data_IF_713775395697
#
_entry.id   IF_713775395697
#
_cell.length_a   1.000
_cell.length_b   1.000
_cell.length_c   1.000
_cell.angle_alpha   90.00
_cell.angle_beta   90.00
_cell.angle_gamma   90.00
#
_symmetry.space_group_name_H-M   'P 1'
#
loop_
_entity.id
_entity.type
_entity.pdbx_description
1 polymer ?
#
# COMPACT_ATOMS: atom_id res chain seq x y z
N UNK A 1 -18.48 -6.79 15.40
CA UNK A 1 -18.21 -5.99 14.33
C UNK A 1 -17.52 -6.58 13.22
N UNK A 2 -17.81 -7.36 12.14
CA UNK A 2 -16.75 -8.03 10.95
C UNK A 2 -16.03 -6.86 11.07
N UNK A 3 -14.61 -7.23 10.67
CA UNK A 3 -13.37 -6.29 10.28
C UNK A 3 -13.93 -6.38 8.48
N UNK A 4 -13.61 -5.39 7.84
CA UNK A 4 -14.15 -5.35 6.37
C UNK A 4 -12.90 -5.09 5.70
N UNK A 5 -12.35 -6.16 5.40
CA UNK A 5 -11.36 -6.42 4.13
C UNK A 5 -11.30 -6.04 3.17
N UNK A 6 -9.53 -5.83 1.97
CA UNK A 6 -10.11 -5.42 0.87
C UNK A 6 -8.64 -6.06 0.26
N UNK A 7 -8.53 -6.19 -1.14
CA UNK A 7 -7.78 -6.92 -1.83
C UNK A 7 -6.44 -5.96 -1.97
N UNK A 8 -5.54 -6.67 -1.66
CA UNK A 8 -4.34 -5.85 -1.86
C UNK A 8 -3.25 -6.85 -2.26
N UNK A 9 -2.01 -5.90 -2.86
CA UNK A 9 -0.85 -6.42 -3.76
C UNK A 9 0.58 -5.65 -3.07
N UNK A 10 0.97 -6.56 -2.77
CA UNK A 10 3.02 -5.87 -2.05
C UNK A 10 3.81 -5.82 -3.37
N UNK A 11 5.25 -5.10 -3.78
CA UNK A 11 5.75 -5.53 -4.45
C UNK A 11 6.97 -4.38 -4.55
N UNK A 12 7.51 -4.20 -5.65
CA UNK A 12 8.67 -3.14 -5.80
C UNK A 12 8.35 -2.29 -6.87
N UNK A 13 8.14 -0.68 -7.19
CA UNK A 13 8.54 0.06 -8.12
C UNK A 13 9.24 -0.25 -9.30
N UNK A 14 9.19 -1.17 -10.26
CA UNK A 14 10.34 -1.20 -10.93
C UNK A 14 10.87 -0.40 -12.33
N UNK A 15 9.60 0.24 -12.79
CA UNK A 15 10.28 1.81 -12.98
C UNK A 15 9.96 3.01 -12.85
N UNK A 16 10.37 3.77 -13.37
CA UNK A 16 10.17 5.24 -12.82
C UNK A 16 8.83 5.57 -13.02
N UNK A 17 8.42 6.25 -11.99
CA UNK A 17 6.67 6.53 -11.98
C UNK A 17 6.65 7.68 -13.13
N UNK A 18 5.45 7.77 -13.78
CA UNK A 18 4.92 8.84 -14.85
C UNK A 18 3.73 9.25 -14.10
N UNK A 19 2.97 10.49 -14.22
CA UNK A 19 2.03 11.27 -13.98
C UNK A 19 1.21 11.77 -15.15
N UNK A 20 0.48 11.83 -15.40
CA UNK A 20 -0.14 12.06 -16.87
C UNK A 20 -1.94 13.03 -16.73
N UNK A 21 -2.31 13.19 -17.13
CA UNK A 21 -3.48 13.84 -17.32
C UNK A 21 -4.23 12.79 -18.33
N UNK A 22 -5.40 12.37 -17.51
CA UNK A 22 -6.80 11.83 -18.19
C UNK A 22 -7.52 12.65 -19.24
N UNK A 23 -8.24 12.60 -19.73
CA UNK A 23 -8.93 12.72 -20.96
C UNK A 23 -9.90 14.12 -20.60
N UNK A 24 -10.47 13.61 -18.26
CA UNK A 24 -11.28 14.18 -17.88
C UNK A 24 -10.60 14.72 -17.35
N UNK A 25 -9.17 15.25 -17.08
CA UNK A 25 -8.46 16.05 -16.57
C UNK A 25 -7.99 15.72 -15.35
N UNK A 26 -8.16 14.61 -14.84
CA UNK A 26 -7.78 13.97 -13.67
C UNK A 26 -6.32 13.52 -13.65
N UNK A 27 -5.37 13.67 -12.93
CA UNK A 27 -3.66 12.47 -12.69
C UNK A 27 -4.07 11.45 -13.02
N UNK A 28 -3.10 11.01 -12.95
CA UNK A 28 -2.74 9.38 -13.78
C UNK A 28 -1.35 9.05 -13.53
N UNK A 29 -1.09 8.62 -12.37
CA UNK A 29 -0.11 7.54 -12.03
C UNK A 29 0.19 6.23 -12.79
N UNK A 30 1.34 6.22 -13.45
CA UNK A 30 1.16 5.03 -14.10
C UNK A 30 3.18 4.22 -14.03
N UNK A 31 3.21 3.17 -13.44
CA UNK A 31 4.39 2.65 -13.38
C UNK A 31 4.22 0.88 -13.52
N UNK A 32 5.53 0.56 -13.54
CA UNK A 32 5.33 -1.50 -13.60
C UNK A 32 5.72 -1.41 -12.21
N UNK A 33 5.21 -2.70 -11.85
CA UNK A 33 5.74 -2.80 -10.35
C UNK A 33 6.13 -4.32 -10.67
N UNK A 34 6.72 -4.47 -9.71
CA UNK A 34 7.26 -6.40 -9.88
C UNK A 34 6.64 -7.03 -8.34
N UNK A 35 6.45 -8.52 -8.60
CA UNK A 35 6.34 -9.10 -7.33
C UNK A 35 7.39 -10.03 -7.73
N UNK A 36 7.89 -10.83 -6.30
CA UNK A 36 8.55 -11.68 -6.28
C UNK A 36 8.31 -12.94 -6.00
N UNK A 37 8.50 -13.99 -7.07
CA UNK A 37 7.88 -15.34 -7.01
C UNK A 37 8.85 -16.18 -6.45
N UNK A 38 8.32 -17.44 -5.29
CA UNK A 38 9.39 -18.60 -4.76
C UNK A 38 8.36 -19.70 -5.18
N UNK A 39 9.39 -20.76 -5.08
CA UNK A 39 8.83 -22.19 -5.52
C UNK A 39 9.53 -22.92 -4.26
N UNK A 40 8.36 -23.31 -3.49
CA UNK A 40 8.88 -23.87 -1.99
C UNK A 40 8.91 -25.58 -2.56
N UNK A 41 10.19 -25.98 -2.12
CA UNK A 41 10.99 -27.51 -2.02
C UNK A 41 10.59 -28.38 -1.48
N UNK A 42 10.60 -29.55 -1.87
CA UNK A 42 9.99 -30.43 -0.88
C UNK A 42 10.27 -30.31 0.59
N UNK A 43 12.23 -30.24 0.69
CA UNK A 43 12.47 -29.98 2.03
C UNK A 43 12.12 -29.01 2.40
N UNK A 44 11.07 -28.35 2.39
CA UNK A 44 10.68 -26.67 3.07
C UNK A 44 11.46 -25.84 2.91
N UNK A 45 12.05 -25.67 1.96
CA UNK A 45 13.15 -24.57 1.63
C UNK A 45 12.41 -23.97 0.44
N UNK A 46 12.64 -22.71 0.10
CA UNK A 46 12.14 -21.55 -1.03
C UNK A 46 13.44 -21.79 -2.19
N UNK A 47 12.82 -22.02 -3.34
CA UNK A 47 13.59 -20.89 -4.55
C UNK A 47 13.07 -19.89 -5.28
N UNK A 48 14.06 -19.09 -4.81
CA UNK A 48 13.46 -17.81 -5.48
C UNK A 48 13.43 -17.89 -7.38
N UNK A 49 12.33 -17.59 -7.75
CA UNK A 49 12.13 -17.54 -9.45
C UNK A 49 12.31 -16.14 -9.75
N UNK A 50 12.16 -16.32 -11.09
CA UNK A 50 11.87 -14.59 -11.80
C UNK A 50 10.56 -14.10 -11.33
N UNK A 51 10.81 -12.50 -11.00
CA UNK A 51 9.76 -11.80 -10.34
C UNK A 51 8.82 -11.69 -11.86
N UNK A 52 7.61 -11.37 -11.05
CA UNK A 52 6.79 -11.16 -12.54
C UNK A 52 6.13 -9.07 -12.75
N UNK A 53 6.00 -9.14 -13.39
CA UNK A 53 5.60 -7.25 -13.76
C UNK A 53 4.13 -7.60 -13.92
N UNK A 54 4.03 -6.34 -13.67
CA UNK A 54 2.65 -5.80 -14.04
C UNK A 54 2.41 -4.62 -13.48
N UNK A 55 1.00 -4.02 -14.27
CA UNK A 55 0.98 -2.29 -14.36
C UNK A 55 0.12 -1.94 -12.95
N UNK A 56 0.96 -0.74 -12.55
CA UNK A 56 0.39 -0.07 -11.43
C UNK A 56 -0.21 1.06 -11.61
N UNK A 57 -1.94 1.62 -11.26
CA UNK A 57 -2.19 2.69 -12.04
C UNK A 57 -3.15 3.34 -10.83
N UNK A 58 -2.77 4.75 -10.55
CA UNK A 58 -3.52 5.28 -9.30
C UNK A 58 -4.04 6.87 -10.10
N UNK A 59 -5.42 7.45 -9.97
CA UNK A 59 -6.19 7.98 -10.03
C UNK A 59 -5.56 9.39 -8.94
N UNK A 60 -6.28 10.83 -9.64
CA UNK A 60 -6.14 11.62 -8.67
C UNK A 60 -5.40 12.20 -7.77
N UNK A 61 -5.82 12.24 -6.67
CA UNK A 61 -5.26 12.75 -5.09
C UNK A 61 -3.70 11.38 -4.76
N UNK A 62 -4.61 10.21 -5.11
CA UNK A 62 -3.76 9.03 -4.93
C UNK A 62 -2.59 8.95 -6.22
N UNK A 63 -2.65 9.81 -7.03
CA UNK A 63 -1.88 9.60 -8.34
C UNK A 63 -1.18 11.11 -7.87
N UNK A 64 -1.41 11.72 -7.34
CA UNK A 64 -0.57 12.86 -7.41
C UNK A 64 0.80 12.52 -6.13
N UNK A 65 0.24 12.14 -4.71
CA UNK A 65 0.40 12.09 -3.86
C UNK A 65 1.51 10.67 -3.98
N UNK A 66 1.18 9.38 -4.52
CA UNK A 66 2.01 8.89 -4.77
C UNK A 66 3.65 8.63 -5.90
N UNK A 67 3.12 10.03 -6.50
CA UNK A 67 3.88 10.47 -7.89
C UNK A 67 5.02 11.01 -6.75
N UNK A 68 4.88 11.98 -6.18
CA UNK A 68 5.61 12.97 -5.20
C UNK A 68 6.85 12.00 -3.83
N UNK A 69 5.70 10.66 -3.62
CA UNK A 69 6.59 9.93 -2.76
C UNK A 69 7.15 8.84 -2.87
N UNK A 70 6.71 8.02 -4.36
CA UNK A 70 7.37 6.76 -4.84
C UNK A 70 8.36 7.12 -5.98
N UNK A 71 9.32 6.32 -5.84
CA UNK A 71 10.73 6.27 -6.95
C UNK A 71 10.89 4.51 -7.29
N UNK A 72 11.50 4.70 -8.07
CA UNK A 72 11.31 3.06 -8.74
C UNK A 72 12.62 2.63 -7.46
N UNK A 73 12.18 1.07 -7.17
CA UNK A 73 13.06 0.67 -6.25
C UNK A 73 12.07 0.44 -5.16
N UNK A 74 11.06 1.04 -5.20
CA UNK A 74 10.41 1.64 -3.67
C UNK A 74 9.94 0.20 -2.98
N UNK A 75 9.80 -0.30 -2.14
CA UNK A 75 8.84 -1.51 -1.45
C UNK A 75 7.68 -0.76 -1.05
N UNK A 76 6.31 -1.46 -1.29
CA UNK A 76 5.31 -0.73 -1.43
C UNK A 76 4.04 -2.27 -0.71
N UNK A 77 3.00 -1.42 -0.50
CA UNK A 77 1.78 -2.08 -0.22
C UNK A 77 0.95 -1.04 -0.87
N UNK A 78 -0.40 -2.00 -1.33
CA UNK A 78 -1.54 -1.16 -2.22
C UNK A 78 -2.67 -2.04 -2.25
N UNK A 79 -3.70 -1.65 -1.77
CA UNK A 79 -5.11 -1.32 -1.23
C UNK A 79 -5.95 -1.19 -2.93
N UNK A 80 -6.65 -1.91 -3.37
CA UNK A 80 -7.35 -1.86 -4.52
C UNK A 80 -7.78 -2.90 -5.40
N UNK A 81 -7.70 -2.91 -6.76
CA UNK A 81 -8.55 -4.18 -7.70
C UNK A 81 -8.00 -4.58 -9.07
N UNK A 82 -7.87 -5.19 -9.50
CA UNK A 82 -7.42 -5.77 -10.40
C UNK A 82 -8.12 -5.08 -11.50
N UNK A 83 -7.91 -4.93 -12.54
CA UNK A 83 -8.43 -4.24 -13.99
C UNK A 83 -8.46 -4.87 -15.12
N UNK A 84 -8.94 -5.66 -15.58
CA UNK A 84 -8.23 -6.34 -17.07
C UNK A 84 -9.41 -5.33 -18.41
N UNK A 85 -8.28 -5.26 -19.42
CA UNK A 85 -8.69 -4.23 -20.65
C UNK A 85 -8.13 -4.66 -21.76
N UNK A 86 -8.80 -4.35 -22.35
CA UNK A 86 -8.23 -5.47 -23.86
C UNK A 86 -8.73 -3.96 -25.05
N UNK A 87 -7.61 -3.90 -26.12
CA UNK A 87 -7.23 -3.15 -27.00
C UNK A 87 -7.09 -3.83 -28.60
N UNK A 88 -6.81 -3.04 -29.30
CA UNK A 88 -6.82 -3.71 -30.50
C UNK A 88 -4.97 -2.86 -30.84
N UNK A 89 -4.54 -3.57 -31.75
CA UNK A 89 -3.39 -3.26 -32.22
C UNK A 89 -2.72 -4.18 -33.51
N UNK A 90 -2.54 -3.54 -34.49
CA UNK A 90 -2.12 -4.22 -35.64
C UNK A 90 -3.28 -5.04 -35.89
N UNK A 91 -4.73 -4.58 -36.05
CA UNK A 91 -5.68 -5.67 -36.22
C UNK A 91 -6.13 -6.50 -35.37
N UNK A 92 -5.13 -7.29 -34.19
CA UNK A 92 -5.30 -8.18 -33.41
C UNK A 92 -5.80 -7.35 -31.85
N UNK A 93 -6.90 -8.49 -31.17
CA UNK A 93 -7.42 -8.24 -30.26
C UNK A 93 -6.48 -8.33 -29.16
N UNK A 94 -5.62 -7.50 -28.43
CA UNK A 94 -4.91 -7.71 -27.44
C UNK A 94 -5.53 -7.39 -25.91
N UNK A 95 -5.09 -8.04 -24.65
CA UNK A 95 -5.91 -7.68 -23.22
C UNK A 95 -4.50 -7.58 -22.65
N UNK A 96 -5.04 -6.78 -21.71
CA UNK A 96 -3.90 -6.34 -20.73
C UNK A 96 -4.44 -6.47 -19.04
N UNK A 97 -4.08 -6.34 -18.28
CA UNK A 97 -4.05 -6.72 -16.65
C UNK A 97 -3.67 -5.32 -15.79
N UNK A 98 -3.84 -4.70 -15.03
CA UNK A 98 -3.71 -3.56 -14.42
C UNK A 98 -4.21 -3.80 -13.42
N UNK A 99 -3.46 -3.49 -11.89
CA UNK A 99 -3.65 -3.17 -10.52
C UNK A 99 -4.02 -1.66 -10.17
N UNK A 100 -5.12 -0.96 -9.97
CA UNK A 100 -5.86 0.16 -9.58
C UNK A 100 -5.79 0.56 -8.18
N UNK A 101 -5.01 1.11 -7.79
CA UNK A 101 -4.64 1.33 -6.68
C UNK A 101 -5.35 2.53 -6.12
N UNK A 102 -6.25 2.30 -4.88
CA UNK A 102 -7.05 3.37 -4.08
C UNK A 102 -6.25 3.88 -2.91
N UNK A 103 -5.37 3.06 -2.09
CA UNK A 103 -4.31 3.42 -1.53
C UNK A 103 -3.09 2.82 -1.52
N UNK A 104 -1.85 3.36 -0.76
CA UNK A 104 -0.96 2.77 -1.35
C UNK A 104 0.29 3.17 0.05
N UNK A 105 0.96 2.69 -0.17
CA UNK A 105 1.86 2.64 1.32
C UNK A 105 3.12 2.16 0.79
N UNK A 106 4.45 2.59 1.62
CA UNK A 106 5.70 1.78 1.36
C UNK A 106 5.70 1.01 2.66
N UNK A 107 6.51 0.07 2.58
CA UNK A 107 6.29 -1.46 3.16
C UNK A 107 7.08 -1.03 4.28
N UNK A 108 6.43 -1.02 5.50
CA UNK A 108 7.24 -0.24 6.53
C UNK A 108 8.69 -1.21 7.09
N UNK A 109 8.30 -2.41 7.04
CA UNK A 109 9.66 -3.47 7.39
C UNK A 109 10.81 -3.36 6.08
N UNK A 110 10.79 -3.08 4.91
CA UNK A 110 11.56 -2.62 4.08
C UNK A 110 11.87 -1.11 3.70
N UNK A 111 11.57 0.05 4.28
CA UNK A 111 11.53 1.36 3.97
C UNK A 111 11.76 1.83 5.22
N UNK A 112 12.37 2.88 5.16
CA UNK A 112 13.15 4.13 6.40
C UNK A 112 12.39 5.41 5.83
N UNK A 113 11.74 5.69 6.41
CA UNK A 113 11.20 7.22 6.46
C UNK A 113 10.65 7.70 7.26
N UNK A 114 10.62 9.09 7.59
CA UNK A 114 9.21 9.76 9.03
C UNK A 114 7.92 9.84 8.53
N UNK A 115 7.78 9.99 9.53
CA UNK A 115 5.94 10.04 9.55
C UNK A 115 5.79 11.74 9.95
N UNK A 116 4.98 12.38 9.29
CA UNK A 116 4.23 13.82 9.89
C UNK A 116 3.25 12.96 10.25
N UNK A 117 3.15 13.24 11.68
CA UNK A 117 2.33 13.29 12.53
C UNK A 117 0.96 14.18 12.72
N UNK A 118 1.23 15.36 12.33
CA UNK A 118 0.11 16.54 12.22
C UNK A 118 -1.29 16.09 12.03
N UNK A 119 -2.45 16.20 12.63
CA UNK A 119 -3.62 15.85 12.43
C UNK A 119 -3.76 16.91 10.80
N UNK A 120 -4.71 16.26 10.23
CA UNK A 120 -4.99 17.27 9.16
C UNK A 120 -6.43 17.91 8.86
N UNK A 121 -7.22 17.50 10.20
CA UNK A 121 -8.46 18.12 10.70
C UNK A 121 -8.71 18.04 11.73
N UNK A 122 -9.76 18.89 12.24
CA UNK A 122 -9.94 18.71 13.26
C UNK A 122 -10.83 17.12 13.92
N UNK A 123 -11.52 17.11 12.76
CA UNK A 123 -12.42 15.42 12.97
C UNK A 123 -11.40 14.64 13.42
N UNK A 124 -10.43 14.66 12.87
CA UNK A 124 -9.33 13.68 12.80
C UNK A 124 -9.00 13.50 14.12
N UNK A 125 -8.55 14.75 14.15
CA UNK A 125 -7.85 15.05 16.07
C UNK A 125 -8.80 14.89 16.86
N UNK A 126 -10.55 14.88 16.70
CA UNK A 126 -10.84 14.49 17.85
C UNK A 126 -10.87 13.60 17.92
N UNK A 127 -10.94 12.23 16.98
CA UNK A 127 -11.17 10.82 17.11
C UNK A 127 -9.90 10.32 17.52
N UNK A 128 -8.85 10.59 17.01
CA UNK A 128 -7.81 10.24 17.86
C UNK A 128 -7.62 10.52 19.55
N UNK A 129 -8.00 11.58 19.90
CA UNK A 129 -8.60 11.73 21.43
C UNK A 129 -9.21 11.13 22.08
N UNK A 130 -10.60 10.82 21.62
CA UNK A 130 -11.52 10.05 22.30
C UNK A 130 -10.75 8.84 22.09
N UNK A 131 -10.17 8.21 21.63
CA UNK A 131 -9.31 6.67 21.72
C UNK A 131 -8.41 6.35 22.64
N UNK A 132 -7.36 7.78 22.28
CA UNK A 132 -6.84 8.24 23.52
C UNK A 132 -7.12 7.90 24.75
N UNK A 133 -8.06 8.62 24.87
CA UNK A 133 -9.41 8.86 26.48
C UNK A 133 -9.88 7.33 27.05
N UNK A 134 -9.97 6.55 25.94
CA UNK A 134 -10.35 4.97 25.92
C UNK A 134 -9.57 4.20 26.07
N UNK A 135 -8.24 4.66 25.70
CA UNK A 135 -7.12 3.50 26.24
C UNK A 135 -6.42 3.31 27.31
N UNK A 136 -6.89 5.27 27.82
CA UNK A 136 -6.36 5.35 29.22
C UNK A 136 -7.43 4.55 30.24
N UNK A 137 -8.30 4.49 30.05
CA UNK A 137 -9.75 4.59 31.07
C UNK A 137 -9.33 2.75 31.84
N UNK A 138 -9.08 3.28 32.95
CA UNK A 138 -8.41 2.30 33.96
C UNK A 138 -9.22 1.11 33.44
N UNK A 139 -8.39 0.80 33.57
CA UNK A 139 -9.08 -0.75 33.74
C UNK A 139 -8.66 -1.29 34.63
N UNK A 140 -8.78 -0.84 35.16
CA UNK A 140 -8.67 -2.17 35.60
C UNK A 140 -7.78 -3.43 35.41
N UNK A 141 -7.12 -3.06 34.74
CA UNK A 141 -6.44 -4.24 34.37
C UNK A 141 -5.13 -4.42 34.56
N UNK A 142 -4.50 -4.33 34.83
CA UNK A 142 -3.93 -4.29 35.11
C UNK A 142 -2.84 -4.01 35.97
N UNK A 143 -2.55 -4.33 36.93
CA UNK A 143 -1.95 -4.06 36.92
C UNK A 143 -0.35 -4.66 36.85
N UNK A 144 -0.36 -4.92 36.59
CA UNK A 144 0.76 -4.53 36.60
C UNK A 144 0.90 -5.00 36.66
N UNK A 145 1.36 -4.52 36.27
CA UNK A 145 2.39 -4.95 36.77
C UNK A 145 2.99 -4.63 36.33
N UNK A 146 2.81 -4.81 36.28
CA UNK A 146 3.40 -4.16 36.58
C UNK A 146 4.02 -4.07 36.33
N UNK A 147 3.89 -3.82 36.49
CA UNK A 147 4.78 -3.52 36.89
C UNK A 147 5.64 -3.65 36.70
N UNK A 148 5.23 -3.48 36.99
CA UNK A 148 5.97 -3.38 36.83
C UNK A 148 6.64 -3.38 37.18
N UNK A 149 6.56 -3.53 36.81
CA UNK A 149 7.22 -3.62 37.00
C UNK A 149 7.93 -3.10 37.35
N UNK A 150 7.85 -2.84 36.85
CA UNK A 150 8.58 -2.48 37.69
C UNK A 150 9.18 -2.64 37.33
N UNK A 151 8.88 -2.32 37.83
CA UNK A 151 9.86 -2.20 38.19
C UNK A 151 10.64 -1.91 37.93
N UNK A 152 10.95 -1.32 37.99
CA UNK A 152 10.85 -1.60 37.93
C UNK A 152 11.56 -0.58 37.67
#
# INVERSE_FOLDING_TARGET
MAIRTQQSISGFIATDPQLTVTDRGEARFYARFGQENFHREEDGSFTKLEPSFHNLVMYRATAERAFERFAKGDSFVAEGYAHEYSYERDGQNLSGEEFVAKKIGHDTARTRYDVDRAPRNAATREALQREQDRAFDPPSRRPSASASVLGR
#
